data_IF_741482524676
#
_entry.id   IF_741482524676
#
_cell.length_a   1.000
_cell.length_b   1.000
_cell.length_c   1.000
_cell.angle_alpha   90.00
_cell.angle_beta   90.00
_cell.angle_gamma   90.00
#
_symmetry.space_group_name_H-M   'P 1'
#
loop_
_entity.id
_entity.type
_entity.pdbx_description
1 polymer ?
#
# COMPACT_ATOMS: atom_id res chain seq x y z
N UNK A 1 16.61 22.26 -17.32
CA UNK A 1 15.06 22.28 -16.72
C UNK A 1 14.79 20.70 -16.71
N UNK A 2 14.46 20.05 -15.42
CA UNK A 2 14.09 18.75 -15.33
C UNK A 2 13.79 18.89 -13.61
N UNK A 3 12.70 19.84 -12.88
CA UNK A 3 12.39 19.91 -11.47
C UNK A 3 11.62 19.56 -11.26
N UNK A 4 11.00 18.02 -11.70
CA UNK A 4 9.88 17.73 -11.88
C UNK A 4 10.52 16.65 -10.54
N UNK A 5 11.33 16.29 -10.07
CA UNK A 5 11.59 15.46 -9.00
C UNK A 5 11.95 15.89 -7.56
N UNK A 6 12.10 17.47 -7.13
CA UNK A 6 12.85 17.60 -6.22
C UNK A 6 10.91 18.25 -5.22
N UNK A 7 10.19 17.89 -5.86
CA UNK A 7 8.73 17.74 -4.81
C UNK A 7 8.83 16.82 -4.09
N UNK A 8 9.37 16.73 -2.57
CA UNK A 8 9.66 15.39 -1.46
C UNK A 8 8.28 14.86 -1.80
N UNK A 9 8.66 13.36 -2.06
CA UNK A 9 7.34 12.07 -2.28
C UNK A 9 6.49 12.53 -1.52
N UNK A 10 4.68 13.19 -1.34
CA UNK A 10 3.89 12.85 -1.00
C UNK A 10 3.62 11.89 0.25
N UNK A 11 3.76 12.37 1.60
CA UNK A 11 3.80 11.19 2.76
C UNK A 11 2.32 10.33 2.44
N UNK A 12 0.77 11.10 1.93
CA UNK A 12 0.37 9.84 1.14
C UNK A 12 -0.17 9.62 0.13
N UNK A 13 0.71 8.97 -0.61
CA UNK A 13 0.53 8.53 -1.98
C UNK A 13 0.17 7.01 -1.96
N UNK A 14 -1.08 6.82 -2.49
CA UNK A 14 -1.68 5.49 -2.66
C UNK A 14 -1.12 5.29 -4.68
N UNK A 15 -0.45 3.94 -4.38
CA UNK A 15 0.04 3.57 -5.80
C UNK A 15 -1.14 2.47 -6.32
N UNK A 16 -1.50 3.11 -7.44
CA UNK A 16 -2.82 3.05 -8.01
C UNK A 16 -2.58 2.45 -9.64
N UNK A 17 -3.76 1.47 -10.63
CA UNK A 17 -4.10 1.40 -11.76
C UNK A 17 -5.56 1.70 -12.08
N UNK A 18 -5.31 2.17 -12.90
CA UNK A 18 -7.36 2.57 -13.37
C UNK A 18 -7.31 2.22 -14.71
N UNK A 19 -8.64 2.07 -15.04
CA UNK A 19 -9.31 1.75 -16.07
C UNK A 19 -10.47 2.61 -16.40
N UNK A 20 -11.48 2.62 -17.13
CA UNK A 20 -12.56 3.38 -17.06
C UNK A 20 -13.70 2.46 -16.27
N UNK A 21 -13.50 1.53 -16.28
CA UNK A 21 -14.64 0.81 -14.88
C UNK A 21 -13.86 0.16 -13.70
N UNK A 22 -12.59 0.38 -13.61
CA UNK A 22 -12.04 -0.09 -12.14
C UNK A 22 -11.27 0.15 -12.04
N UNK A 23 -10.55 0.51 -10.52
CA UNK A 23 -9.27 0.94 -9.86
C UNK A 23 -8.77 -0.28 -9.02
N UNK A 24 -7.46 -0.29 -9.76
CA UNK A 24 -6.38 -1.47 -8.61
C UNK A 24 -5.83 -0.59 -7.78
N UNK A 25 -5.84 -1.02 -6.52
CA UNK A 25 -4.77 -0.25 -5.27
C UNK A 25 -4.21 -1.53 -4.66
N UNK A 26 -2.90 -0.89 -4.58
CA UNK A 26 -1.85 -1.83 -4.20
C UNK A 26 -1.70 -1.38 -2.97
N UNK A 27 -1.88 -2.26 -2.20
CA UNK A 27 -1.91 -1.94 -0.57
C UNK A 27 -0.77 -3.04 0.32
N UNK A 28 0.16 -1.77 1.06
CA UNK A 28 1.05 -3.01 1.51
C UNK A 28 0.75 -3.08 3.10
N UNK A 29 1.20 -4.15 3.91
CA UNK A 29 0.37 -4.96 4.54
C UNK A 29 1.67 -5.23 5.84
N UNK A 30 1.92 -4.94 7.00
CA UNK A 30 2.75 -5.13 7.98
C UNK A 30 3.24 -6.67 7.88
N UNK A 31 4.41 -6.79 8.14
CA UNK A 31 5.06 -7.98 8.23
C UNK A 31 4.48 -9.62 8.44
N UNK A 32 3.69 -9.61 9.61
CA UNK A 32 2.71 -10.74 9.85
C UNK A 32 1.98 -10.60 9.02
N UNK A 33 1.56 -9.98 8.33
CA UNK A 33 0.21 -10.21 7.22
C UNK A 33 0.94 -10.33 5.82
N UNK A 34 1.79 -9.30 5.34
CA UNK A 34 2.53 -9.27 3.90
C UNK A 34 3.36 -10.63 3.73
N UNK A 35 4.42 -11.01 4.65
CA UNK A 35 5.33 -12.47 4.89
C UNK A 35 4.49 -13.54 4.05
N UNK A 36 3.58 -13.70 5.34
CA UNK A 36 3.08 -14.93 5.64
C UNK A 36 1.95 -14.74 3.88
N UNK A 37 1.43 -13.83 3.94
CA UNK A 37 0.59 -14.00 2.12
C UNK A 37 1.66 -14.58 0.77
N UNK A 38 2.93 -13.88 1.07
CA UNK A 38 3.79 -13.99 -0.03
C UNK A 38 4.12 -15.40 0.13
N UNK A 39 4.45 -15.78 1.45
CA UNK A 39 5.09 -17.55 1.09
C UNK A 39 3.97 -18.43 1.21
N UNK A 40 2.54 -18.14 1.33
CA UNK A 40 1.51 -19.24 1.55
C UNK A 40 0.50 -19.16 0.26
N UNK A 41 0.71 -17.66 -0.30
CA UNK A 41 -0.50 -17.82 -1.50
C UNK A 41 -1.52 -17.47 -1.01
N UNK A 42 -1.65 -17.00 0.20
CA UNK A 42 -3.22 -16.80 1.26
C UNK A 42 -2.88 -16.13 2.20
N UNK A 43 -3.80 -15.13 2.67
CA UNK A 43 -3.71 -14.23 3.77
C UNK A 43 -3.87 -14.64 4.89
N UNK A 44 -3.51 -14.52 6.26
CA UNK A 44 -3.77 -15.30 7.46
C UNK A 44 -4.96 -14.74 8.07
N UNK A 45 -5.52 -15.42 8.87
CA UNK A 45 -6.66 -14.90 9.60
C UNK A 45 -6.73 -13.80 10.52
N UNK A 46 -5.33 -13.01 10.88
CA UNK A 46 -5.69 -11.51 11.09
C UNK A 46 -6.20 -10.91 10.09
N UNK A 47 -6.13 -11.44 8.77
CA UNK A 47 -6.82 -10.15 7.87
C UNK A 47 -7.68 -10.58 7.41
N UNK A 48 -8.66 -9.51 7.25
CA UNK A 48 -9.76 -8.78 7.43
C UNK A 48 -10.34 -8.26 6.30
N UNK A 49 -11.26 -8.80 5.18
CA UNK A 49 -11.38 -7.98 4.04
C UNK A 49 -12.31 -6.63 4.29
N UNK A 50 -13.52 -6.58 5.22
CA UNK A 50 -14.08 -5.82 5.66
C UNK A 50 -13.14 -4.50 6.73
N UNK A 51 -11.99 -4.63 6.78
CA UNK A 51 -10.74 -3.96 7.25
C UNK A 51 -9.85 -3.54 6.16
N UNK A 52 -10.63 -2.95 5.17
CA UNK A 52 -10.00 -2.11 3.72
C UNK A 52 -9.58 -0.71 4.43
N UNK A 53 -8.90 -0.47 5.52
CA UNK A 53 -8.62 0.52 5.97
C UNK A 53 -6.64 0.75 5.27
N UNK A 54 -7.26 2.04 4.84
CA UNK A 54 -5.91 2.10 3.94
C UNK A 54 -4.66 2.25 5.10
N UNK A 55 -3.91 1.74 5.10
CA UNK A 55 -2.78 1.46 6.51
C UNK A 55 -1.73 2.91 5.45
N UNK A 56 -1.85 4.05 6.63
CA UNK A 56 -0.90 5.26 6.62
C UNK A 56 0.38 4.91 6.90
N UNK A 57 1.16 4.52 6.48
CA UNK A 57 2.41 4.56 7.60
C UNK A 57 3.53 5.61 7.21
N UNK A 58 2.95 6.43 8.31
CA UNK A 58 3.85 7.15 8.85
C UNK A 58 5.13 7.43 8.70
N UNK A 59 6.01 8.14 8.02
CA UNK A 59 7.53 7.76 8.06
C UNK A 59 8.16 7.53 9.89
N UNK A 60 8.10 7.10 10.35
CA UNK A 60 8.91 7.25 11.51
C UNK A 60 10.40 8.21 11.16
N UNK A 61 10.25 9.19 11.54
CA UNK A 61 11.08 10.00 11.84
C UNK A 61 12.42 9.35 13.18
N UNK A 62 13.32 8.92 12.34
CA UNK A 62 14.36 8.82 13.44
C UNK A 62 15.31 9.85 13.49
#
# INVERSE_FOLDING_TARGET
>A
MNDRFLAAEPKFRIRARYTDTTITVYQAYRPGIGLAAARDGRFPGEWKRDRMTWIFSAPTAR
#
